data_IF_551890522915
#
_entry.id   IF_551890522915
#
_cell.length_a   1.000
_cell.length_b   1.000
_cell.length_c   1.000
_cell.angle_alpha   90.00
_cell.angle_beta   90.00
_cell.angle_gamma   90.00
#
_symmetry.space_group_name_H-M   'P 1'
#
loop_
_entity.id
_entity.type
_entity.pdbx_description
1 polymer ?
#
# COMPACT_ATOMS: atom_id res chain seq x y z
N UNK A 1 -12.28 -15.42 -3.25
CA UNK A 1 -11.74 -14.15 -4.22
C UNK A 1 -11.45 -12.71 -4.50
N UNK A 2 -10.06 -12.61 -4.05
CA UNK A 2 -8.98 -11.90 -4.16
C UNK A 2 -8.84 -10.45 -5.24
N UNK A 3 -9.53 -9.41 -5.90
CA UNK A 3 -9.86 -9.22 -6.63
C UNK A 3 -8.59 -7.40 -6.67
N UNK A 4 -7.11 -7.43 -6.03
CA UNK A 4 -6.88 -7.05 -6.25
C UNK A 4 -6.21 -6.05 -7.85
N UNK A 5 -6.66 -5.40 -8.18
CA UNK A 5 -6.31 -4.34 -8.69
C UNK A 5 -4.57 -3.42 -8.44
N UNK A 6 -3.78 -3.89 -9.40
CA UNK A 6 -2.55 -3.06 -8.93
C UNK A 6 -2.54 -2.44 -10.60
N UNK A 7 -3.86 -1.21 -10.74
CA UNK A 7 -2.91 0.08 -11.61
C UNK A 7 -1.66 0.67 -11.07
N UNK A 8 -0.92 0.71 -12.07
CA UNK A 8 0.62 1.36 -12.67
C UNK A 8 0.22 2.05 -13.10
N UNK A 9 -0.26 3.39 -13.19
CA UNK A 9 -0.42 4.21 -14.41
C UNK A 9 0.70 5.01 -14.62
N UNK A 10 2.04 4.60 -14.98
CA UNK A 10 2.81 5.80 -15.61
C UNK A 10 2.14 7.14 -16.22
N UNK A 11 1.50 7.88 -15.57
CA UNK A 11 1.40 9.22 -16.29
C UNK A 11 2.71 10.07 -16.22
N UNK A 12 3.53 10.08 -17.14
CA UNK A 12 4.72 11.47 -18.06
C UNK A 12 3.92 12.58 -18.26
N UNK A 13 3.41 13.25 -17.02
CA UNK A 13 3.21 14.66 -17.48
C UNK A 13 4.23 16.00 -17.79
N UNK A 14 4.29 16.41 -18.99
CA UNK A 14 4.79 17.17 -19.12
C UNK A 14 4.32 18.52 -18.41
N UNK A 15 4.53 19.18 -17.33
CA UNK A 15 3.95 20.20 -16.59
C UNK A 15 4.94 21.22 -17.21
N UNK A 16 4.42 22.12 -17.68
CA UNK A 16 5.45 23.73 -18.76
C UNK A 16 5.32 24.45 -16.90
N UNK A 17 6.06 25.08 -16.43
CA UNK A 17 5.92 25.91 -15.50
C UNK A 17 5.45 27.69 -16.52
N UNK A 18 3.82 27.84 -15.17
CA UNK A 18 3.24 28.89 -15.59
C UNK A 18 4.74 30.22 -15.86
N UNK A 19 4.75 30.65 -16.99
CA UNK A 19 5.40 32.02 -17.37
C UNK A 19 5.11 32.93 -16.80
N UNK A 20 4.66 33.21 -15.79
CA UNK A 20 4.40 34.40 -15.13
C UNK A 20 5.11 34.35 -13.57
N UNK A 21 5.48 32.99 -12.73
CA UNK A 21 6.21 32.53 -12.03
C UNK A 21 7.36 32.82 -12.48
N UNK A 22 8.08 32.82 -13.64
CA UNK A 22 9.56 33.18 -13.64
C UNK A 22 10.32 34.30 -14.00
N UNK A 23 9.64 35.62 -13.01
CA UNK A 23 10.17 36.96 -13.37
C UNK A 23 10.39 37.82 -11.83
N UNK A 24 9.88 37.23 -11.10
CA UNK A 24 10.54 38.07 -9.51
C UNK A 24 11.60 37.63 -8.44
N UNK A 25 12.56 36.31 -8.65
CA UNK A 25 13.25 36.05 -7.85
C UNK A 25 14.76 35.16 -8.32
N UNK A 26 15.33 35.43 -8.02
CA UNK A 26 16.94 34.60 -9.10
C UNK A 26 17.16 33.24 -7.70
N UNK A 27 16.17 32.39 -8.01
CA UNK A 27 16.49 30.75 -8.39
C UNK A 27 16.30 29.92 -9.36
N UNK A 28 15.43 30.64 -10.07
CA UNK A 28 14.26 30.47 -11.33
C UNK A 28 14.87 29.87 -12.30
N UNK A 29 16.94 30.19 -12.45
CA UNK A 29 17.25 29.72 -13.85
C UNK A 29 17.76 28.36 -13.82
N UNK A 30 17.86 27.74 -12.40
CA UNK A 30 18.64 26.42 -12.41
C UNK A 30 17.00 25.54 -12.38
N UNK A 31 15.94 25.89 -12.93
CA UNK A 31 14.62 24.50 -12.52
C UNK A 31 14.66 24.18 -13.90
N UNK A 32 14.76 25.37 -15.16
CA UNK A 32 14.87 24.65 -16.65
C UNK A 32 15.68 23.90 -17.06
N UNK A 33 16.86 23.05 -16.73
CA UNK A 33 17.74 22.15 -17.04
C UNK A 33 16.97 20.87 -16.44
N UNK A 34 16.18 20.30 -16.02
CA UNK A 34 15.97 18.87 -15.69
C UNK A 34 14.51 18.67 -16.20
N UNK A 35 14.02 17.63 -16.85
CA UNK A 35 12.61 17.20 -17.03
C UNK A 35 11.68 16.69 -15.52
N UNK A 36 10.94 17.59 -14.99
CA UNK A 36 9.86 16.79 -14.24
C UNK A 36 9.63 15.72 -14.19
N UNK A 37 9.89 14.47 -13.37
CA UNK A 37 9.00 13.22 -13.77
C UNK A 37 8.40 13.11 -12.72
N UNK A 38 6.81 13.03 -12.51
CA UNK A 38 6.40 12.54 -11.55
C UNK A 38 6.11 10.87 -12.15
N UNK A 39 5.78 9.87 -10.56
CA UNK A 39 5.39 8.54 -11.19
C UNK A 39 4.63 8.71 -9.93
N UNK A 40 3.24 8.44 -10.36
CA UNK A 40 2.33 7.86 -8.88
C UNK A 40 2.11 6.27 -9.04
N UNK A 41 1.86 6.20 -8.03
CA UNK A 41 1.74 4.17 -7.75
C UNK A 41 0.36 4.60 -7.01
N UNK A 42 -0.83 3.80 -7.18
CA UNK A 42 -1.93 3.39 -6.63
C UNK A 42 -2.10 2.20 -6.07
N UNK A 43 -1.76 1.46 -4.98
CA UNK A 43 -2.37 0.55 -4.63
C UNK A 43 -3.87 0.92 -4.08
N UNK A 44 -4.67 -0.50 -4.59
CA UNK A 44 -6.16 -0.77 -3.80
C UNK A 44 -5.90 -1.91 -2.96
N UNK A 45 -5.85 -1.12 -1.69
CA UNK A 45 -5.86 -2.54 -0.53
C UNK A 45 -7.52 -2.90 -0.78
N UNK A 46 -8.07 -3.64 -1.49
CA UNK A 46 -10.02 -4.10 -0.99
C UNK A 46 -9.85 -4.69 -0.14
N UNK A 47 -11.03 -4.76 0.27
CA UNK A 47 -12.33 -3.55 -0.26
C UNK A 47 -12.04 -2.49 0.55
N UNK A 48 -10.71 -2.19 1.48
CA UNK A 48 -11.11 -1.42 2.61
C UNK A 48 -10.76 0.19 2.25
N UNK A 49 -9.22 0.30 1.37
CA UNK A 49 -8.64 1.52 1.15
C UNK A 49 -7.97 1.52 0.14
N UNK A 50 -6.98 2.67 0.37
CA UNK A 50 -5.65 3.22 -1.20
C UNK A 50 -4.83 3.45 -0.11
N UNK A 51 -3.86 3.44 -1.11
CA UNK A 51 -2.10 3.27 -0.73
C UNK A 51 -1.46 4.22 -1.64
N UNK A 52 -1.53 5.63 -1.54
CA UNK A 52 -0.81 6.49 -2.70
C UNK A 52 0.39 6.38 -2.30
N UNK A 53 1.04 6.93 -3.44
CA UNK A 53 3.07 6.94 -3.15
C UNK A 53 3.27 7.56 -4.79
N UNK A 54 3.32 9.07 -4.69
CA UNK A 54 3.97 10.37 -5.57
C UNK A 54 5.41 10.18 -5.47
N UNK A 55 6.48 10.10 -6.62
CA UNK A 55 7.72 10.26 -6.52
C UNK A 55 7.86 11.44 -7.57
N UNK A 56 8.79 12.18 -7.40
CA UNK A 56 8.82 13.52 -8.04
C UNK A 56 9.99 13.75 -8.07
N UNK A 57 10.94 13.57 -9.53
CA UNK A 57 12.52 14.17 -9.84
C UNK A 57 12.53 15.25 -10.10
N UNK A 58 12.31 16.00 -9.19
CA UNK A 58 12.40 17.49 -8.60
C UNK A 58 12.95 18.13 -8.27
N UNK A 59 13.69 19.27 -8.47
CA UNK A 59 14.29 20.42 -7.74
C UNK A 59 13.45 21.55 -7.60
N UNK A 60 12.83 22.16 -7.51
CA UNK A 60 10.83 22.68 -7.66
C UNK A 60 10.41 22.08 -5.95
N UNK A 61 10.11 23.12 -5.40
CA UNK A 61 9.17 22.85 -4.43
C UNK A 61 7.74 22.47 -5.11
N UNK A 62 7.17 21.68 -4.65
CA UNK A 62 5.85 21.12 -4.97
C UNK A 62 5.14 20.84 -3.97
N UNK A 63 3.77 21.15 -3.98
CA UNK A 63 2.78 21.03 -2.95
C UNK A 63 2.05 19.58 -3.49
N UNK A 64 1.30 18.94 -2.51
CA UNK A 64 0.68 17.58 -2.87
C UNK A 64 -1.23 17.88 -2.39
N UNK A 65 -1.92 17.99 -3.44
CA UNK A 65 -3.54 18.45 -3.18
C UNK A 65 -4.39 16.93 -3.29
N UNK A 66 -5.21 17.68 -2.14
CA UNK A 66 -6.36 16.16 -2.35
C UNK A 66 -7.88 17.12 -2.04
N UNK A 67 -8.74 17.14 -3.12
CA UNK A 67 -10.25 18.01 -2.81
C UNK A 67 -10.74 16.71 -2.65
N UNK A 68 -11.77 17.57 -1.98
CA UNK A 68 -13.01 15.99 -1.17
C UNK A 68 -14.18 17.23 -1.94
N UNK A 69 -15.03 17.02 -2.37
CA UNK A 69 -16.41 17.26 -2.79
C UNK A 69 -17.47 17.28 -1.42
N UNK A 70 -18.09 17.96 -1.22
CA UNK A 70 -19.45 18.09 -0.45
C UNK A 70 -19.14 17.91 1.21
N UNK A 71 -17.84 17.75 1.52
CA UNK A 71 -17.47 17.31 2.88
C UNK A 71 -17.28 18.55 3.94
N UNK A 72 -17.40 18.12 5.33
CA UNK A 72 -16.28 19.26 6.22
C UNK A 72 -15.31 18.38 6.54
N UNK A 73 -13.85 19.00 6.61
CA UNK A 73 -12.53 18.98 6.66
C UNK A 73 -12.33 19.17 8.39
N UNK A 74 -12.18 18.46 8.97
CA UNK A 74 -11.48 18.76 10.28
C UNK A 74 -10.21 18.25 10.52
N UNK A 75 -8.64 18.84 10.57
CA UNK A 75 -7.64 18.86 10.79
C UNK A 75 -7.60 18.55 12.13
N UNK A 76 -7.42 17.32 12.53
CA UNK A 76 -6.93 17.21 14.06
C UNK A 76 -5.37 16.77 14.31
N UNK A 77 -4.97 18.04 15.28
CA UNK A 77 -3.35 18.19 15.45
C UNK A 77 -3.58 17.09 16.80
N UNK A 78 -1.98 16.40 16.50
CA UNK A 78 -1.79 16.08 17.48
C UNK A 78 -2.19 15.35 18.63
N UNK A 79 -3.12 14.76 19.26
CA UNK A 79 -3.18 14.72 21.39
C UNK A 79 -1.80 13.83 21.62
N UNK A 80 -0.95 14.73 22.15
CA UNK A 80 -0.32 14.33 23.01
C UNK A 80 1.26 13.62 22.47
N UNK A 81 2.44 14.66 22.49
CA UNK A 81 3.65 13.76 22.11
C UNK A 81 3.74 12.58 22.81
N UNK A 82 3.27 11.38 22.21
CA UNK A 82 4.01 10.07 21.74
C UNK A 82 5.48 10.19 20.80
N UNK A 83 6.55 10.15 21.16
CA UNK A 83 7.61 10.70 20.50
C UNK A 83 8.01 10.23 19.32
N UNK A 84 6.80 9.33 18.46
CA UNK A 84 6.63 8.40 17.01
C UNK A 84 5.47 8.67 16.63
N UNK A 85 4.84 9.50 16.83
CA UNK A 85 3.26 9.41 15.77
C UNK A 85 2.33 11.13 16.09
N UNK A 86 2.86 12.08 15.62
CA UNK A 86 2.64 13.34 15.11
C UNK A 86 2.02 12.68 13.97
N UNK A 87 0.81 12.53 13.67
CA UNK A 87 0.00 11.64 12.48
C UNK A 87 -0.50 13.25 11.67
N UNK A 88 -0.41 13.55 11.11
CA UNK A 88 -1.26 14.59 10.02
C UNK A 88 -2.21 13.99 8.86
N UNK A 89 -3.18 13.39 10.10
CA UNK A 89 -4.64 13.11 9.75
C UNK A 89 -5.60 13.82 9.26
N UNK A 90 -6.20 14.61 8.55
CA UNK A 90 -7.18 15.30 8.16
C UNK A 90 -8.50 14.07 7.59
N UNK A 91 -10.00 14.35 8.56
CA UNK A 91 -10.67 13.83 8.41
C UNK A 91 -11.85 14.77 7.43
N UNK A 92 -12.54 13.91 6.18
CA UNK A 92 -13.76 14.78 5.39
C UNK A 92 -14.95 14.25 5.86
N UNK A 93 -15.76 14.73 6.46
CA UNK A 93 -17.02 14.29 6.92
C UNK A 93 -18.02 14.51 5.86
N UNK A 94 -19.20 13.70 5.65
CA UNK A 94 -20.61 14.38 5.01
C UNK A 94 -21.29 13.66 5.63
N UNK A 95 -22.52 14.20 5.10
CA UNK A 95 -23.75 14.59 6.02
C UNK A 95 -24.26 12.65 5.94
N UNK A 96 -23.78 12.12 4.98
CA UNK A 96 -24.25 10.23 4.85
C UNK A 96 -23.83 9.69 5.88
N UNK A 97 -23.25 10.25 6.73
CA UNK A 97 -22.50 9.31 7.61
C UNK A 97 -21.43 8.76 7.27
N UNK A 98 -20.88 9.22 6.40
CA UNK A 98 -19.40 8.22 5.77
C UNK A 98 -18.29 9.70 5.97
N UNK A 99 -17.29 9.15 6.32
CA UNK A 99 -15.83 9.82 6.43
C UNK A 99 -14.92 9.21 5.13
N UNK A 100 -13.66 10.09 4.97
CA UNK A 100 -12.72 9.63 4.52
C UNK A 100 -11.52 10.46 5.66
N UNK A 101 -10.53 9.23 5.90
CA UNK A 101 -9.68 9.54 6.84
C UNK A 101 -8.46 9.29 5.85
N UNK A 102 -7.71 10.56 5.44
CA UNK A 102 -6.53 11.16 5.09
C UNK A 102 -5.44 11.03 5.60
N UNK A 103 -4.48 9.45 5.95
CA UNK A 103 -3.31 10.11 6.67
C UNK A 103 -1.94 10.21 5.29
N UNK A 104 -1.14 11.75 5.88
CA UNK A 104 -0.50 11.58 5.39
C UNK A 104 1.10 11.41 5.81
N UNK A 105 1.76 10.62 5.24
CA UNK A 105 3.03 9.86 6.09
C UNK A 105 4.08 10.01 5.33
N UNK A 106 4.09 11.09 4.17
CA UNK A 106 5.68 11.45 3.36
C UNK A 106 4.89 12.84 3.02
N UNK A 107 5.57 13.69 3.25
CA UNK A 107 6.90 13.84 4.19
C UNK A 107 6.45 14.24 5.66
N UNK A 108 7.29 13.52 6.36
CA UNK A 108 6.48 13.04 7.98
C UNK A 108 6.60 13.99 8.46
N UNK A 109 7.11 15.72 8.30
CA UNK A 109 7.27 16.90 9.05
C UNK A 109 6.36 17.77 8.43
N UNK A 110 5.36 17.35 7.61
CA UNK A 110 4.49 18.59 6.74
C UNK A 110 3.29 18.97 7.84
N UNK A 111 2.96 20.21 7.24
CA UNK A 111 1.56 20.40 8.07
C UNK A 111 0.78 20.64 7.05
N UNK A 112 -0.47 19.31 6.90
CA UNK A 112 -1.88 19.98 5.79
C UNK A 112 -2.49 20.98 6.33
N UNK A 113 -2.16 21.69 5.09
CA UNK A 113 -3.16 23.07 5.61
C UNK A 113 -4.88 22.91 4.60
N UNK A 114 -5.86 23.23 5.14
CA UNK A 114 -6.73 22.99 4.63
C UNK A 114 -7.76 24.20 4.17
N UNK A 115 -8.41 23.98 3.27
CA UNK A 115 -9.23 25.20 2.96
C UNK A 115 -10.90 24.76 2.22
N UNK A 116 -10.77 25.70 1.44
CA UNK A 116 -12.12 25.52 0.90
C UNK A 116 -11.81 26.24 -0.66
N UNK A 117 -12.21 26.00 -2.09
CA UNK A 117 -12.36 26.25 -3.33
C UNK A 117 -13.50 25.83 -3.69
N UNK A 118 -14.39 26.78 -4.90
CA UNK A 118 -15.00 27.38 -5.88
C UNK A 118 -14.80 26.50 -6.68
N UNK A 119 -15.20 25.24 -7.27
CA UNK A 119 -14.83 24.92 -8.57
C UNK A 119 -15.95 24.74 -9.30
N UNK A 120 -16.06 24.07 -10.78
CA UNK A 120 -16.84 23.72 -11.95
C UNK A 120 -18.34 23.34 -11.08
N UNK A 121 -17.55 22.29 -9.90
CA UNK A 121 -18.32 21.36 -9.83
C UNK A 121 -19.19 21.56 -8.49
N UNK A 122 -19.35 22.94 -7.93
CA UNK A 122 -19.65 23.83 -6.49
C UNK A 122 -18.27 23.85 -5.64
N UNK A 123 -18.86 24.06 -4.34
CA UNK A 123 -17.66 24.22 -3.39
C UNK A 123 -17.22 22.99 -2.74
N UNK A 124 -15.63 22.77 -3.04
CA UNK A 124 -14.67 21.67 -2.31
C UNK A 124 -14.07 22.23 -1.45
N UNK A 125 -13.26 21.25 -0.81
CA UNK A 125 -13.06 21.10 0.76
C UNK A 125 -11.48 20.93 -0.30
N UNK A 126 -9.91 20.84 0.24
CA UNK A 126 -9.20 21.00 -0.01
C UNK A 126 -8.05 20.43 1.08
N UNK A 127 -6.86 19.55 1.34
CA UNK A 127 -5.84 19.70 2.49
C UNK A 127 -4.54 19.47 0.94
N UNK A 128 -3.74 20.32 1.49
CA UNK A 128 -2.13 20.76 0.56
C UNK A 128 -1.30 20.57 1.72
N UNK A 129 -0.38 19.58 1.02
CA UNK A 129 0.96 19.06 1.77
C UNK A 129 1.75 19.59 1.16
N UNK A 130 2.80 20.64 1.37
CA UNK A 130 3.52 21.13 0.82
C UNK A 130 5.32 20.56 1.32
N UNK A 131 5.60 20.54 0.06
CA UNK A 131 7.47 20.11 0.48
C UNK A 131 8.54 20.29 0.07
N UNK A 132 8.98 21.52 0.58
CA UNK A 132 10.36 21.86 0.70
C UNK A 132 11.61 20.99 0.22
N UNK A 133 11.46 19.84 -0.77
CA UNK A 133 12.67 19.60 -1.69
C UNK A 133 12.94 17.74 -1.28
N UNK A 134 11.61 17.36 -0.68
CA UNK A 134 11.48 15.48 -0.76
C UNK A 134 11.01 15.37 -2.17
N UNK A 135 10.98 14.32 -2.26
CA UNK A 135 10.90 14.15 -3.90
C UNK A 135 9.79 12.78 -3.74
N UNK A 136 9.20 12.89 -2.79
CA UNK A 136 8.05 11.57 -2.38
C UNK A 136 6.94 12.26 -1.26
N UNK A 137 5.62 12.14 -1.63
CA UNK A 137 4.76 12.26 -0.96
C UNK A 137 3.95 10.81 -0.83
N UNK A 138 3.58 10.42 0.46
CA UNK A 138 2.80 9.24 0.63
C UNK A 138 1.60 9.16 1.82
N UNK A 139 0.30 8.43 1.07
CA UNK A 139 -0.46 8.65 2.02
C UNK A 139 -1.34 7.73 1.65
N UNK A 140 -1.89 7.94 2.63
CA UNK A 140 -3.18 6.00 3.16
C UNK A 140 -4.42 7.23 2.88
N UNK A 141 -6.02 6.74 1.90
CA UNK A 141 -6.78 7.19 2.36
C UNK A 141 -8.02 6.36 2.39
N UNK A 142 -8.80 6.53 3.90
CA UNK A 142 -9.73 5.38 4.28
C UNK A 142 -10.88 5.90 4.40
N UNK A 143 -11.46 5.49 3.44
CA UNK A 143 -13.32 5.62 3.26
C UNK A 143 -14.22 4.83 4.77
N UNK A 144 -15.00 5.00 5.38
CA UNK A 144 -15.44 4.55 6.55
C UNK A 144 -16.55 5.16 6.57
N UNK A 145 -17.68 4.46 7.48
CA UNK A 145 -18.75 4.89 8.04
C UNK A 145 -18.52 5.81 9.03
N UNK A 146 -18.65 6.60 9.96
CA UNK A 146 -18.31 7.61 11.52
C UNK A 146 -18.65 6.77 12.14
N UNK A 147 -19.66 5.73 12.18
CA UNK A 147 -19.68 4.52 13.55
C UNK A 147 -18.70 3.66 13.51
N UNK A 148 -17.76 3.05 12.62
CA UNK A 148 -16.54 1.95 12.46
C UNK A 148 -15.36 3.06 13.22
N UNK A 149 -14.89 2.34 14.14
CA UNK A 149 -13.64 2.63 15.12
C UNK A 149 -12.87 3.21 13.81
N UNK A 150 -12.17 4.50 13.97
CA UNK A 150 -11.19 4.93 13.26
C UNK A 150 -9.75 4.27 13.11
N UNK A 151 -9.29 3.49 11.83
CA UNK A 151 -8.19 3.14 12.00
C UNK A 151 -7.05 4.58 11.62
N UNK A 152 -5.67 3.37 12.59
CA UNK A 152 -4.16 3.89 12.41
C UNK A 152 -3.70 3.57 11.13
N UNK A 153 -3.03 4.87 10.68
CA UNK A 153 -1.79 4.53 9.34
C UNK A 153 -0.49 5.09 10.11
N UNK A 154 0.41 4.29 10.34
CA UNK A 154 2.31 4.82 10.20
C UNK A 154 2.78 4.34 9.02
N UNK A 155 3.92 4.84 8.96
CA UNK A 155 5.27 5.04 8.34
C UNK A 155 6.17 4.06 9.40
N UNK A 156 6.08 2.87 9.25
CA UNK A 156 7.21 1.89 10.11
C UNK A 156 8.79 1.63 9.83
N UNK A 157 8.63 1.70 8.95
CA UNK A 157 10.10 2.13 7.57
C UNK A 157 9.84 2.37 6.74
N UNK A 158 10.82 3.02 5.60
CA UNK A 158 10.66 3.56 4.68
C UNK A 158 9.99 2.97 3.69
N UNK A 159 9.01 2.86 2.79
CA UNK A 159 8.19 2.40 1.60
C UNK A 159 7.25 1.37 2.72
N UNK A 160 7.12 0.69 3.88
CA UNK A 160 6.05 0.26 4.45
C UNK A 160 5.41 1.03 5.47
N UNK A 161 4.13 0.51 5.25
CA UNK A 161 3.45 1.71 6.16
C UNK A 161 2.06 0.23 7.18
N UNK A 162 2.14 0.68 8.41
CA UNK A 162 1.00 -0.18 8.75
C UNK A 162 -0.06 0.60 9.16
N UNK A 163 -1.08 -0.23 8.73
CA UNK A 163 -2.29 0.12 8.94
C UNK A 163 -3.20 -0.80 9.82
N UNK A 164 -3.37 -0.19 10.75
CA UNK A 164 -3.99 -0.61 12.46
C UNK A 164 -5.92 -0.58 11.95
N UNK A 165 -6.79 -1.35 11.94
CA UNK A 165 -8.02 -1.04 11.72
C UNK A 165 -9.07 -2.06 12.38
N UNK A 166 -10.13 -1.69 12.57
CA UNK A 166 -11.04 -2.89 13.81
C UNK A 166 -10.53 -4.40 13.11
N UNK A 167 -10.74 -5.05 14.11
CA UNK A 167 -10.31 -6.74 14.05
C UNK A 167 -9.05 -6.80 13.60
N UNK A 168 -7.87 -6.39 12.86
CA UNK A 168 -7.17 -7.05 12.41
C UNK A 168 -5.61 -4.93 12.57
N UNK A 169 -5.24 -6.02 11.28
CA UNK A 169 -4.21 -4.82 10.71
C UNK A 169 -3.18 -5.25 9.57
N UNK A 170 -2.56 -4.47 8.59
CA UNK A 170 -2.61 -4.41 7.35
C UNK A 170 -0.91 -4.01 7.32
N UNK A 171 0.18 -4.26 6.93
CA UNK A 171 1.77 -4.22 6.63
C UNK A 171 1.21 -3.98 5.26
N UNK A 172 1.60 -2.40 4.29
CA UNK A 172 1.67 -2.43 2.74
C UNK A 172 3.12 -2.06 2.36
N UNK A 173 3.40 -2.79 2.04
CA UNK A 173 4.86 -2.67 1.10
C UNK A 173 4.93 -1.51 -0.16
N UNK A 174 5.40 -0.56 -0.17
CA UNK A 174 5.33 -0.04 -1.83
C UNK A 174 6.76 1.16 -1.47
N UNK A 175 7.64 -0.09 -1.73
CA UNK A 175 9.43 0.35 -2.23
C UNK A 175 9.58 0.17 -3.62
N UNK A 176 10.14 1.36 -4.10
CA UNK A 176 10.74 0.93 -5.61
C UNK A 176 12.31 0.69 -5.70
N UNK A 177 13.23 0.93 -3.88
CA UNK A 177 14.34 0.30 -4.14
C UNK A 177 14.67 -1.22 -3.80
N UNK A 178 13.37 -1.65 -3.31
CA UNK A 178 13.63 -2.90 -3.68
C UNK A 178 13.88 -3.80 -2.29
N UNK A 179 14.53 -2.82 -0.99
CA UNK A 179 14.72 -3.36 -0.24
C UNK A 179 14.09 -4.84 0.44
N UNK A 180 15.19 -5.33 1.43
CA UNK A 180 14.85 -6.44 2.18
C UNK A 180 14.68 -6.20 3.25
N UNK A 181 13.18 -6.05 3.58
CA UNK A 181 12.63 -5.61 5.23
C UNK A 181 12.77 -7.18 6.23
N UNK A 182 13.94 -7.13 6.59
CA UNK A 182 13.56 -8.70 8.01
C UNK A 182 13.28 -7.91 9.27
N UNK A 183 12.96 -8.86 9.84
CA UNK A 183 12.97 -8.90 11.56
C UNK A 183 12.55 -8.25 12.37
N UNK A 184 11.38 -7.14 11.81
CA UNK A 184 10.96 -6.36 12.67
C UNK A 184 9.27 -6.25 12.59
N UNK A 185 9.28 -6.52 11.64
CA UNK A 185 7.34 -5.48 10.83
C UNK A 185 6.61 -7.83 11.43
N UNK A 186 6.36 -7.36 13.09
CA UNK A 186 5.47 -8.69 13.70
C UNK A 186 5.92 -9.86 13.25
N UNK A 187 6.85 -10.18 13.02
CA UNK A 187 7.03 -11.48 12.28
C UNK A 187 7.21 -12.00 11.01
N UNK A 188 6.86 -11.03 10.28
CA UNK A 188 7.03 -10.59 8.44
C UNK A 188 7.89 -10.14 8.29
N UNK A 189 8.60 -10.88 7.32
CA UNK A 189 9.74 -10.66 5.83
C UNK A 189 8.98 -10.44 4.73
N UNK A 190 9.41 -9.42 4.14
CA UNK A 190 8.84 -8.83 2.64
C UNK A 190 10.42 -8.76 2.06
N UNK A 191 10.55 -9.74 0.81
CA UNK A 191 11.81 -9.08 0.16
C UNK A 191 10.44 -8.63 -1.64
N UNK A 192 10.33 -7.67 -1.96
CA UNK A 192 10.06 -7.40 -2.78
C UNK A 192 9.48 -5.79 -2.89
N UNK A 193 9.28 -4.75 -3.74
CA UNK A 193 8.69 -3.41 -3.99
C UNK A 193 7.13 -3.25 -3.67
N UNK A 194 6.09 -4.57 -3.96
CA UNK A 194 5.03 -4.13 -3.63
C UNK A 194 4.29 -5.36 -3.12
N UNK A 195 3.89 -5.35 -2.09
CA UNK A 195 3.13 -6.07 -1.21
C UNK A 195 2.20 -5.86 -0.17
N UNK A 196 1.14 -7.09 0.09
CA UNK A 196 0.17 -6.40 1.59
C UNK A 196 0.14 -7.52 2.28
N UNK A 197 0.69 -7.54 3.34
CA UNK A 197 0.39 -8.99 4.20
C UNK A 197 -1.17 -8.27 5.33
N UNK A 198 -1.51 -9.04 5.75
CA UNK A 198 -2.95 -8.44 6.36
C UNK A 198 -3.23 -9.87 7.38
N UNK A 199 -3.65 -9.08 8.67
CA UNK A 199 -4.17 -10.29 9.86
C UNK A 199 -5.59 -9.53 10.16
N UNK A 200 -6.58 -11.26 10.45
CA UNK A 200 -7.49 -10.85 10.78
C UNK A 200 -7.85 -11.62 12.09
N UNK A 201 -7.54 -11.81 13.30
CA UNK A 201 -7.46 -11.92 14.26
C UNK A 201 -6.84 -13.38 13.99
N UNK A 202 -6.99 -14.25 13.90
CA UNK A 202 -5.86 -15.97 13.86
C UNK A 202 -6.16 -16.21 12.13
N UNK A 203 -6.86 -15.27 11.46
CA UNK A 203 -6.79 -15.56 9.91
C UNK A 203 -5.84 -14.36 9.12
N UNK A 204 -4.75 -15.21 8.49
CA UNK A 204 -3.51 -14.39 7.51
C UNK A 204 -4.00 -14.41 5.79
N UNK A 205 -3.62 -13.43 5.56
CA UNK A 205 -3.68 -12.97 4.34
C UNK A 205 -2.71 -11.77 3.42
N UNK A 206 -1.77 -12.74 2.67
CA UNK A 206 -0.79 -11.98 1.92
C UNK A 206 -0.78 -12.27 0.61
N UNK A 207 -0.27 -10.78 0.16
CA UNK A 207 -0.22 -10.42 -1.71
C UNK A 207 1.18 -10.12 -1.82
N UNK A 208 1.89 -10.82 -2.88
CA UNK A 208 3.46 -10.22 -3.14
C UNK A 208 2.79 -9.85 -4.55
N UNK A 209 3.03 -8.54 -5.31
CA UNK A 209 2.78 -8.12 -6.26
C UNK A 209 4.11 -8.20 -7.43
N UNK A 210 4.85 -7.31 -7.12
CA UNK A 210 6.59 -7.10 -6.81
C UNK A 210 7.41 -7.27 -6.20
N UNK A 211 8.24 -9.03 -6.05
CA UNK A 211 9.10 -9.34 -5.39
C UNK A 211 9.15 -10.89 -5.23
N UNK A 212 9.69 -10.97 -4.54
CA UNK A 212 10.88 -12.73 -4.88
C UNK A 212 10.10 -13.28 -3.08
N UNK A 213 10.02 -12.95 -2.17
CA UNK A 213 9.71 -13.62 -1.10
C UNK A 213 8.86 -12.80 0.10
N UNK A 214 7.96 -13.89 0.87
CA UNK A 214 7.41 -13.38 1.49
C UNK A 214 7.27 -14.31 3.09
N UNK A 215 7.69 -14.15 3.58
CA UNK A 215 7.90 -15.21 4.84
C UNK A 215 6.78 -14.08 6.13
N UNK A 216 6.18 -14.82 6.49
CA UNK A 216 4.71 -15.09 7.37
C UNK A 216 5.07 -15.92 8.83
N UNK A 217 4.98 -15.77 9.90
CA UNK A 217 5.09 -16.24 11.01
C UNK A 217 4.89 -17.76 10.86
N UNK A 218 6.17 -18.82 10.46
CA UNK A 218 6.26 -20.12 10.75
C UNK A 218 6.12 -20.73 9.16
N UNK A 219 6.29 -19.89 8.01
CA UNK A 219 6.22 -20.12 6.52
C UNK A 219 6.72 -18.74 6.12
N UNK A 220 7.79 -19.83 4.85
CA UNK A 220 8.40 -18.75 4.14
C UNK A 220 7.43 -19.08 2.57
N UNK A 221 7.27 -18.09 1.74
CA UNK A 221 6.57 -18.18 0.37
C UNK A 221 7.72 -17.57 -0.30
N UNK A 222 8.48 -18.20 -1.52
CA UNK A 222 8.47 -17.92 -2.81
C UNK A 222 7.76 -18.03 -4.04
N UNK A 223 7.77 -16.66 -4.81
CA UNK A 223 7.07 -16.91 -6.28
C UNK A 223 7.80 -16.06 -7.01
N UNK A 224 7.38 -16.84 -8.65
CA UNK A 224 8.02 -16.26 -9.40
C UNK A 224 6.93 -15.20 -10.28
N UNK A 225 5.97 -15.10 -9.78
CA UNK A 225 4.39 -14.31 -9.93
C UNK A 225 3.83 -14.10 -8.79
N UNK A 226 2.78 -12.94 -9.12
CA UNK A 226 1.68 -12.75 -8.20
C UNK A 226 1.11 -13.70 -7.12
N UNK A 227 1.53 -13.64 -6.15
CA UNK A 227 0.38 -14.77 -5.17
C UNK A 227 -0.37 -14.10 -4.44
N UNK A 228 -1.18 -14.71 -4.01
CA UNK A 228 -2.13 -14.42 -3.01
C UNK A 228 -2.36 -15.34 -2.38
N UNK A 229 -2.50 -15.42 -0.88
CA UNK A 229 -2.25 -16.97 0.45
C UNK A 229 -3.04 -16.29 1.53
N UNK A 230 -4.11 -17.49 2.08
CA UNK A 230 -4.89 -17.39 2.81
C UNK A 230 -4.77 -18.51 3.82
N UNK A 231 -5.15 -18.25 5.06
CA UNK A 231 -4.40 -18.84 5.97
C UNK A 231 -6.31 -18.87 6.98
N UNK A 232 -6.82 -20.11 7.44
CA UNK A 232 -8.03 -19.71 7.92
C UNK A 232 -7.68 -20.45 9.20
N UNK A 233 -8.40 -20.27 10.14
CA UNK A 233 -8.21 -20.43 11.51
C UNK A 233 -8.09 -21.79 12.31
N UNK A 234 -7.88 -22.65 11.21
CA UNK A 234 -7.57 -24.27 11.50
C UNK A 234 -6.44 -24.73 10.71
N UNK A 235 -5.72 -23.69 10.49
CA UNK A 235 -4.35 -23.76 9.49
C UNK A 235 -3.87 -24.30 8.37
N UNK A 236 -5.39 -24.77 7.64
CA UNK A 236 -5.69 -24.57 6.13
C UNK A 236 -5.08 -23.42 5.26
N UNK A 237 -4.51 -23.79 4.46
CA UNK A 237 -4.16 -22.66 3.66
C UNK A 237 -4.30 -22.82 2.11
N UNK A 238 -5.02 -21.91 2.02
CA UNK A 238 -5.29 -21.41 0.15
C UNK A 238 -4.67 -20.43 -0.78
N UNK A 239 -3.60 -21.30 -2.04
CA UNK A 239 -2.93 -20.03 -2.57
C UNK A 239 -3.65 -20.06 -3.93
N UNK A 240 -3.63 -18.38 -4.37
CA UNK A 240 -4.15 -18.40 -6.04
C UNK A 240 -3.09 -17.54 -6.16
N UNK A 241 -2.24 -17.84 -7.82
CA UNK A 241 -1.35 -17.52 -8.39
C UNK A 241 -2.30 -16.81 -9.74
N UNK A 242 -1.81 -15.41 -9.78
CA UNK A 242 -2.62 -14.35 -10.38
C UNK A 242 -2.27 -13.84 -11.86
N UNK A 243 -3.25 -14.66 -12.58
CA UNK A 243 -3.08 -14.55 -13.78
C UNK A 243 -1.80 -14.51 -14.95
N UNK A 244 -1.23 -15.91 -14.54
CA UNK A 244 0.10 -16.39 -15.22
C UNK A 244 -0.57 -17.11 -16.76
N UNK A 245 0.63 -16.35 -17.65
CA UNK A 245 0.77 -17.55 -18.79
C UNK A 245 1.30 -18.96 -19.47
N UNK A 246 2.56 -18.60 -18.23
CA UNK A 246 3.72 -19.74 -18.19
C UNK A 246 3.33 -20.67 -16.94
N UNK A 247 4.44 -21.40 -17.35
CA UNK A 247 4.01 -22.66 -15.74
C UNK A 247 4.95 -22.01 -14.55
N UNK A 248 4.19 -21.70 -13.18
CA UNK A 248 4.79 -20.88 -12.30
C UNK A 248 4.94 -21.96 -11.12
N UNK A 249 7.08 -22.34 -10.63
CA UNK A 249 6.76 -22.55 -9.51
C UNK A 249 6.71 -21.73 -8.16
N UNK A 250 5.98 -22.53 -6.87
CA UNK A 250 5.83 -21.59 -5.90
C UNK A 250 6.72 -22.62 -4.90
N UNK A 251 7.65 -22.07 -4.23
CA UNK A 251 8.14 -22.97 -3.14
C UNK A 251 7.89 -21.89 -1.42
N UNK A 252 7.19 -23.66 -0.97
CA UNK A 252 6.78 -23.14 0.18
C UNK A 252 7.81 -24.08 1.40
N UNK A 253 7.73 -23.20 2.38
CA UNK A 253 8.89 -23.80 3.67
C UNK A 253 8.27 -23.57 4.55
N UNK A 254 7.87 -24.99 5.72
CA UNK A 254 8.02 -23.95 7.11
C UNK A 254 8.05 -25.26 7.73
N UNK A 255 8.35 -25.34 9.32
CA UNK A 255 7.77 -26.74 10.19
C UNK A 255 6.20 -27.27 9.88
N UNK A 256 5.51 -26.18 9.72
CA UNK A 256 4.19 -26.46 9.74
C UNK A 256 3.41 -27.25 8.76
N UNK A 257 4.41 -27.35 7.87
CA UNK A 257 4.56 -28.46 6.27
C UNK A 257 3.98 -29.95 6.75
N UNK A 258 4.72 -30.08 7.44
CA UNK A 258 5.23 -31.54 8.11
C UNK A 258 3.90 -31.90 8.48
N UNK A 259 3.41 -33.45 7.42
CA UNK A 259 1.97 -33.96 8.05
C UNK A 259 0.91 -33.45 7.24
N UNK A 260 1.14 -32.25 6.20
CA UNK A 260 -0.17 -31.79 5.34
C UNK A 260 0.28 -32.09 3.99
N UNK A 261 -1.21 -31.98 3.27
CA UNK A 261 -1.42 -32.57 1.82
C UNK A 261 -1.28 -31.39 1.03
N UNK A 262 -0.46 -31.52 0.14
CA UNK A 262 -0.79 -30.65 -0.91
C UNK A 262 -1.80 -30.64 -2.02
N UNK A 263 -2.84 -29.99 -2.19
CA UNK A 263 -3.93 -30.23 -3.29
C UNK A 263 -3.59 -29.01 -4.32
N UNK A 264 -3.39 -29.61 -5.90
CA UNK A 264 -3.59 -28.79 -6.83
C UNK A 264 -4.87 -28.89 -7.74
N UNK A 265 -5.34 -28.03 -7.88
CA UNK A 265 -6.55 -28.46 -9.10
C UNK A 265 -6.53 -29.07 -9.93
N UNK A 266 -7.43 -29.96 -9.93
CA UNK A 266 -7.22 -31.08 -11.16
C UNK A 266 -6.45 -32.18 -11.10
N UNK A 267 -5.43 -32.26 -9.57
CA UNK A 267 -4.90 -33.08 -9.36
C UNK A 267 -4.91 -34.18 -7.96
N UNK A 268 -4.38 -34.95 -7.93
CA UNK A 268 -4.62 -36.04 -7.31
C UNK A 268 -3.70 -35.31 -5.55
N UNK A 269 -4.40 -35.51 -4.40
CA UNK A 269 -3.99 -34.93 -3.28
C UNK A 269 -2.57 -35.99 -2.81
N UNK A 270 -1.22 -34.98 -2.44
CA UNK A 270 -0.37 -35.84 -2.08
C UNK A 270 0.23 -35.11 -1.15
N UNK A 271 0.86 -36.42 0.16
CA UNK A 271 1.56 -35.90 1.35
C UNK A 271 2.73 -34.56 0.57
N UNK A 272 3.19 -33.48 1.64
CA UNK A 272 4.09 -32.98 1.63
C UNK A 272 5.14 -34.01 2.44
N UNK A 273 6.29 -33.77 1.80
CA UNK A 273 7.51 -34.91 2.11
C UNK A 273 8.16 -33.59 2.92
N UNK A 274 8.62 -33.80 4.59
CA UNK A 274 9.67 -32.59 5.31
C UNK A 274 8.75 -31.28 5.64
N UNK A 275 9.66 -30.46 5.42
CA UNK A 275 9.25 -29.05 5.41
C UNK A 275 8.81 -28.05 4.16
N UNK A 276 9.65 -28.51 3.66
CA UNK A 276 9.17 -27.46 2.15
C UNK A 276 8.14 -28.24 1.09
N UNK A 277 7.67 -27.32 0.61
CA UNK A 277 6.59 -27.84 -0.86
C UNK A 277 7.36 -27.23 -2.28
N UNK A 278 7.61 -27.90 -3.31
CA UNK A 278 7.68 -27.23 -4.62
C UNK A 278 6.45 -27.50 -5.40
N UNK A 279 5.63 -26.66 -5.80
CA UNK A 279 4.50 -26.38 -6.17
C UNK A 279 4.45 -25.81 -7.27
N UNK A 280 4.75 -26.50 -8.37
CA UNK A 280 4.57 -26.53 -10.06
C UNK A 280 2.91 -26.33 -10.39
N UNK A 281 2.76 -24.89 -10.83
CA UNK A 281 1.71 -24.98 -11.37
C UNK A 281 1.66 -25.05 -12.76
N UNK A 282 0.86 -25.57 -13.47
CA UNK A 282 0.61 -25.69 -15.39
C UNK A 282 0.24 -23.97 -15.55
N UNK A 283 0.37 -23.86 -16.94
CA UNK A 283 -0.48 -22.63 -17.53
C UNK A 283 -1.93 -22.80 -17.15
N UNK A 284 -2.56 -22.06 -16.48
CA UNK A 284 -4.27 -21.78 -16.52
C UNK A 284 -4.44 -22.30 -15.27
N UNK A 285 -3.74 -23.02 -14.34
CA UNK A 285 -4.17 -23.67 -13.01
C UNK A 285 -3.54 -22.69 -12.08
N UNK A 286 -4.50 -21.22 -11.49
CA UNK A 286 -4.47 -20.70 -10.64
C UNK A 286 -4.37 -21.24 -8.88
N UNK A 287 -4.56 -21.86 -8.62
CA UNK A 287 -4.81 -22.66 -7.38
C UNK A 287 -4.35 -23.57 -6.94
N UNK A 288 -4.31 -23.87 -5.65
CA UNK A 288 -3.85 -25.08 -4.49
C UNK A 288 -4.14 -24.47 -3.31
N UNK A 289 -3.96 -25.81 -2.52
CA UNK A 289 -4.12 -25.88 -0.90
C UNK A 289 -3.04 -26.48 -0.14
N UNK A 290 -2.63 -26.51 0.83
CA UNK A 290 -2.11 -27.10 1.88
C UNK A 290 -3.03 -27.49 3.04
N UNK A 291 -3.68 -28.88 3.20
CA UNK A 291 -4.55 -29.12 4.24
C UNK A 291 -4.21 -29.88 5.40
#
# INVERSE_FOLDING_TARGET
GADYVCGVVPTVGRLWPDPDALYSHQPAIHWASKPLVWRRHILFVKPDYFVLLDELDSYVPCDWWLHVGGARAKSQQPQAPSLLVAQNTVTFERPDNVALDAFFLEPRQAQPKTGQVITTNGTTRHVAVADNGTTCFRAVLYPRYRTESRPTAELIAPGIIEVDRPGGWDLVVLDQAQRRYENRLRGVSIEGSVAVVRRNGSQWSAVLIAGRTIRLPGLRISAQAQISVARDRWGAMAFEVVEHSAPVIVLLEGQWLRRKRLRVEGQTPRPVVGSSAEVNLPAGLNRFAIE
#
